data_IF_133931789012
#
_entry.id   IF_133931789012
#
_cell.length_a   1.000
_cell.length_b   1.000
_cell.length_c   1.000
_cell.angle_alpha   90.00
_cell.angle_beta   90.00
_cell.angle_gamma   90.00
#
_symmetry.space_group_name_H-M   'P 1'
#
loop_
_entity.id
_entity.type
_entity.pdbx_description
1 polymer ?
#
# COMPACT_ATOMS: atom_id res chain seq x y z
N UNK A 1 1.31 -61.00 -2.74
CA UNK A 1 2.61 -60.78 -1.85
C UNK A 1 2.43 -59.74 -0.84
N UNK A 2 2.88 -60.20 0.87
CA UNK A 2 2.75 -59.49 2.16
C UNK A 2 4.89 -59.64 2.34
N UNK A 3 5.40 -58.63 2.82
CA UNK A 3 6.19 -58.50 3.32
C UNK A 3 6.60 -59.63 3.96
N UNK A 4 7.56 -60.69 4.97
CA UNK A 4 7.63 -61.59 5.56
C UNK A 4 8.34 -60.51 6.85
N UNK A 5 7.63 -60.60 7.79
CA UNK A 5 8.08 -59.88 9.26
C UNK A 5 9.22 -60.06 9.62
N UNK A 6 10.08 -60.86 9.08
CA UNK A 6 12.04 -61.21 9.70
C UNK A 6 12.49 -60.11 8.73
N UNK A 7 12.02 -60.65 7.22
CA UNK A 7 12.44 -59.31 6.47
C UNK A 7 12.42 -57.78 6.49
N UNK A 8 11.38 -57.73 6.75
CA UNK A 8 10.99 -56.28 7.25
C UNK A 8 11.95 -55.03 8.43
N UNK A 9 12.22 -56.64 9.31
CA UNK A 9 13.04 -55.97 10.49
C UNK A 9 14.68 -56.06 9.90
N UNK A 10 15.36 -56.90 9.44
CA UNK A 10 16.34 -57.38 8.59
C UNK A 10 16.62 -55.54 8.10
N UNK A 11 15.78 -55.25 6.94
CA UNK A 11 15.49 -54.08 6.15
C UNK A 11 15.55 -53.14 7.08
N UNK A 12 14.75 -52.81 8.02
CA UNK A 12 15.22 -51.92 9.10
C UNK A 12 16.22 -51.63 9.68
N UNK A 13 16.71 -52.68 10.41
CA UNK A 13 18.09 -52.81 10.58
C UNK A 13 19.16 -52.44 9.77
N UNK A 14 19.56 -52.33 8.59
CA UNK A 14 20.56 -52.29 7.77
C UNK A 14 20.26 -50.59 7.26
N UNK A 15 19.00 -50.34 7.13
CA UNK A 15 19.10 -48.97 6.70
C UNK A 15 19.11 -47.61 8.32
N UNK A 16 18.78 -48.09 9.31
CA UNK A 16 18.50 -47.53 10.68
C UNK A 16 17.36 -47.29 10.54
N UNK A 17 15.94 -47.32 9.80
CA UNK A 17 14.88 -46.82 9.36
C UNK A 17 13.70 -47.52 10.54
N UNK A 18 12.82 -47.23 11.15
CA UNK A 18 11.93 -47.81 12.10
C UNK A 18 10.80 -48.29 10.65
N UNK A 19 10.39 -49.48 11.49
CA UNK A 19 9.52 -50.58 10.87
C UNK A 19 8.14 -50.24 10.04
N UNK A 20 7.85 -49.48 10.29
CA UNK A 20 6.41 -49.04 9.81
C UNK A 20 7.52 -47.67 8.68
N UNK A 21 8.18 -46.92 8.55
CA UNK A 21 8.36 -46.61 6.91
C UNK A 21 9.18 -47.36 6.18
N UNK A 22 9.66 -48.41 6.35
CA UNK A 22 9.82 -49.76 5.23
C UNK A 22 8.45 -50.34 4.93
N UNK A 23 7.76 -50.67 5.73
CA UNK A 23 6.45 -50.91 5.43
C UNK A 23 5.69 -50.07 4.47
N UNK A 24 5.52 -48.99 5.29
CA UNK A 24 4.84 -47.65 4.36
C UNK A 24 5.50 -47.50 2.75
N UNK A 25 6.45 -47.68 2.67
CA UNK A 25 7.46 -47.24 1.57
C UNK A 25 7.09 -48.47 0.46
N UNK A 26 7.08 -50.21 0.77
CA UNK A 26 6.71 -50.88 0.55
C UNK A 26 5.63 -51.23 -0.16
N UNK A 27 4.35 -50.47 0.89
CA UNK A 27 3.31 -50.67 0.52
C UNK A 27 2.61 -49.46 -0.59
N UNK A 28 3.52 -48.50 -0.48
CA UNK A 28 3.50 -47.47 -1.83
C UNK A 28 4.07 -47.95 -3.15
N UNK A 29 5.45 -48.45 -3.33
CA UNK A 29 5.95 -49.05 -4.16
C UNK A 29 5.05 -50.63 -5.03
N UNK A 30 4.38 -51.07 -3.96
CA UNK A 30 3.50 -51.87 -4.75
C UNK A 30 2.65 -51.29 -5.34
N UNK A 31 1.63 -49.99 -4.98
CA UNK A 31 0.80 -49.47 -5.90
C UNK A 31 1.30 -49.10 -6.78
N UNK A 32 2.40 -48.51 -6.80
CA UNK A 32 3.06 -47.67 -7.97
C UNK A 32 3.22 -48.95 -8.92
N UNK A 33 3.60 -50.23 -9.25
CA UNK A 33 3.95 -51.11 -9.62
C UNK A 33 2.82 -51.75 -10.64
N UNK A 34 1.77 -51.82 -9.20
CA UNK A 34 0.37 -52.30 -9.87
C UNK A 34 -0.02 -51.21 -10.74
N UNK A 35 0.39 -50.62 -10.89
CA UNK A 35 -0.50 -49.19 -11.40
C UNK A 35 0.89 -48.92 -13.26
N UNK A 36 1.55 -49.42 -13.16
CA UNK A 36 2.83 -49.89 -14.65
C UNK A 36 3.37 -47.92 -14.60
N UNK A 37 3.62 -47.42 -13.17
CA UNK A 37 4.40 -46.40 -12.48
C UNK A 37 5.72 -47.17 -12.38
N UNK A 38 6.59 -46.16 -12.98
CA UNK A 38 7.74 -46.24 -12.23
C UNK A 38 7.87 -46.14 -10.80
N UNK A 39 8.87 -47.09 -10.28
CA UNK A 39 8.52 -47.00 -8.59
C UNK A 39 9.62 -45.72 -7.98
N UNK A 40 8.79 -44.72 -7.38
CA UNK A 40 9.18 -43.30 -6.69
C UNK A 40 9.39 -43.23 -4.99
N UNK A 41 10.13 -42.98 -4.52
CA UNK A 41 10.37 -43.13 -3.00
C UNK A 41 10.37 -41.86 -2.53
N UNK A 42 10.29 -40.87 -3.60
CA UNK A 42 10.19 -39.53 -3.13
C UNK A 42 9.21 -38.65 -1.99
N UNK A 43 9.33 -37.86 -1.65
CA UNK A 43 8.90 -37.22 -0.55
C UNK A 43 7.85 -36.97 -0.65
N UNK A 44 6.77 -37.58 -0.52
CA UNK A 44 5.31 -36.98 -0.62
C UNK A 44 4.70 -35.71 0.28
N UNK A 45 5.85 -35.17 0.70
CA UNK A 45 5.58 -33.60 1.39
C UNK A 45 4.81 -33.24 0.80
N UNK A 46 3.94 -32.52 0.51
CA UNK A 46 3.11 -31.07 -0.10
C UNK A 46 4.22 -30.41 0.31
N UNK A 47 3.67 -29.30 -0.73
CA UNK A 47 5.27 -27.85 -0.18
C UNK A 47 4.62 -27.04 0.90
N UNK A 48 4.09 -25.97 0.69
CA UNK A 48 3.73 -24.83 1.51
C UNK A 48 2.32 -25.25 2.15
N UNK A 49 2.47 -26.40 3.46
CA UNK A 49 1.06 -26.86 3.97
C UNK A 49 0.87 -25.92 5.43
N UNK A 50 1.44 -24.49 5.26
CA UNK A 50 1.15 -23.93 6.28
C UNK A 50 -0.15 -23.10 5.96
N UNK A 51 -0.84 -22.55 7.44
CA UNK A 51 -1.53 -21.57 7.31
C UNK A 51 -2.03 -20.90 5.90
N UNK A 52 -2.65 -20.70 5.14
CA UNK A 52 -3.25 -19.85 4.34
C UNK A 52 -3.71 -18.30 4.21
N UNK A 53 -3.06 -17.82 3.82
CA UNK A 53 -3.70 -16.48 4.11
C UNK A 53 -5.17 -16.32 3.69
N UNK A 54 -5.83 -15.71 4.76
CA UNK A 54 -7.17 -14.96 4.62
C UNK A 54 -7.07 -14.30 3.43
N UNK A 55 -7.63 -14.84 1.93
CA UNK A 55 -8.36 -13.81 0.98
C UNK A 55 -9.12 -12.49 1.40
N UNK A 56 -8.70 -11.33 1.88
CA UNK A 56 -9.56 -10.21 1.73
C UNK A 56 -9.64 -9.42 0.41
N UNK A 57 -10.78 -9.00 0.05
CA UNK A 57 -11.06 -8.31 -1.08
C UNK A 57 -11.01 -6.88 -0.64
N UNK A 58 -9.70 -6.47 -1.05
CA UNK A 58 -9.13 -5.12 -1.31
C UNK A 58 -9.53 -4.24 -1.69
N UNK A 59 -10.10 -4.70 -3.20
CA UNK A 59 -11.08 -3.50 -3.95
C UNK A 59 -12.43 -3.55 -3.60
N UNK A 60 -12.71 -3.62 -2.67
CA UNK A 60 -13.94 -3.44 -1.75
C UNK A 60 -13.61 -1.94 -1.30
N UNK A 61 -12.25 -1.60 -0.50
CA UNK A 61 -11.99 -0.50 -0.45
C UNK A 61 -11.85 0.91 -1.65
N UNK A 62 -12.38 0.55 -2.48
CA UNK A 62 -11.99 1.55 -3.70
C UNK A 62 -13.35 2.06 -3.85
N UNK A 63 -14.35 1.23 -3.27
CA UNK A 63 -16.22 1.45 -3.13
C UNK A 63 -16.01 2.43 -2.04
N UNK A 64 -15.47 2.27 -0.95
CA UNK A 64 -16.20 3.21 0.01
C UNK A 64 -15.56 4.49 0.35
N UNK A 65 -16.42 5.08 0.16
CA UNK A 65 -16.08 7.09 0.42
C UNK A 65 -15.12 7.35 1.08
N UNK A 66 -14.23 8.35 0.85
CA UNK A 66 -12.68 9.31 1.52
C UNK A 66 -13.00 8.80 3.29
N UNK A 67 -14.15 9.40 3.59
CA UNK A 67 -14.50 9.85 5.11
C UNK A 67 -14.54 8.40 5.81
N UNK A 68 -15.04 7.38 5.57
CA UNK A 68 -15.19 5.94 6.25
C UNK A 68 -13.86 5.28 5.84
N UNK A 69 -13.17 5.87 5.01
CA UNK A 69 -11.44 4.72 4.97
C UNK A 69 -10.35 6.04 6.13
N UNK A 70 -10.87 6.56 7.22
CA UNK A 70 -9.71 7.79 7.56
C UNK A 70 -9.19 6.73 8.59
N UNK A 71 -9.21 6.08 9.20
CA UNK A 71 -8.98 5.14 10.60
C UNK A 71 -8.81 3.79 10.24
N UNK A 72 -7.57 3.15 11.02
CA UNK A 72 -7.37 1.66 10.42
C UNK A 72 -8.66 0.27 11.45
N UNK A 73 -9.73 1.29 11.92
CA UNK A 73 -11.11 0.85 12.45
C UNK A 73 -11.89 0.65 12.13
N UNK A 74 -11.76 1.98 10.92
CA UNK A 74 -13.05 2.30 10.03
C UNK A 74 -12.82 1.30 8.95
N UNK A 75 -11.69 1.05 8.48
CA UNK A 75 -10.98 0.73 7.46
C UNK A 75 -11.37 -0.90 8.06
N UNK A 76 -10.77 -1.42 9.19
CA UNK A 76 -11.27 -3.03 9.73
C UNK A 76 -12.95 -3.48 9.82
N UNK A 77 -13.53 -2.58 10.13
CA UNK A 77 -14.73 -2.87 10.13
C UNK A 77 -15.80 -2.29 8.56
N UNK A 78 -15.47 -1.89 7.58
CA UNK A 78 -15.66 -2.18 6.19
C UNK A 78 -15.43 -3.24 5.75
N UNK A 79 -14.28 -4.15 5.70
CA UNK A 79 -13.35 -4.97 5.37
C UNK A 79 -13.72 -6.16 6.03
N UNK A 80 -14.56 -6.12 7.54
CA UNK A 80 -14.89 -7.11 7.94
C UNK A 80 -13.73 -7.82 8.69
N UNK A 81 -13.01 -7.22 9.33
CA UNK A 81 -11.58 -7.87 9.33
C UNK A 81 -11.32 -7.19 10.81
N UNK A 82 -10.19 -7.74 11.43
CA UNK A 82 -9.65 -7.55 12.84
C UNK A 82 -8.65 -6.44 12.31
N UNK A 83 -8.47 -5.37 13.09
CA UNK A 83 -7.49 -4.56 12.56
C UNK A 83 -6.23 -5.01 13.16
N UNK A 84 -5.23 -5.94 13.37
CA UNK A 84 -4.17 -6.40 13.45
C UNK A 84 -4.27 -7.07 11.86
N UNK A 85 -5.14 -7.52 11.45
CA UNK A 85 -5.07 -7.60 9.41
C UNK A 85 -4.69 -6.92 8.76
N UNK A 86 -5.04 -5.70 9.18
CA UNK A 86 -5.30 -4.55 8.27
C UNK A 86 -4.04 -3.56 8.82
N UNK A 87 -3.38 -3.86 9.67
CA UNK A 87 -1.77 -3.43 10.36
C UNK A 87 -0.73 -4.17 9.13
N UNK A 88 -1.26 -5.99 9.18
CA UNK A 88 -0.33 -6.36 8.57
C UNK A 88 -0.09 -6.37 7.03
N UNK A 89 -1.11 -6.00 6.19
CA UNK A 89 -1.71 -5.27 5.23
C UNK A 89 -0.86 -4.01 4.84
N UNK A 90 -0.48 -3.39 5.57
CA UNK A 90 -0.11 -1.80 5.53
C UNK A 90 1.60 -2.16 5.71
N UNK A 91 1.77 -2.85 6.06
CA UNK A 91 3.03 -3.31 6.58
C UNK A 91 3.61 -4.02 5.51
N UNK A 92 2.75 -5.15 4.86
CA UNK A 92 3.00 -5.82 3.30
C UNK A 92 2.98 -4.47 2.34
N UNK A 93 2.65 -3.64 2.20
CA UNK A 93 2.26 -1.84 1.30
C UNK A 93 1.02 -2.42 -0.06
N UNK A 94 0.32 -3.45 1.24
CA UNK A 94 -0.83 -3.84 -0.13
C UNK A 94 -2.33 -2.61 0.18
N UNK A 95 -1.75 -1.78 1.20
CA UNK A 95 -2.61 -0.47 1.21
C UNK A 95 -1.71 0.47 1.71
N UNK A 96 -1.85 1.38 1.59
CA UNK A 96 -1.09 2.63 1.79
C UNK A 96 -2.06 4.00 2.36
N UNK A 97 -1.13 4.72 3.53
CA UNK A 97 -2.09 5.58 3.90
C UNK A 97 -1.58 6.94 2.72
N UNK A 98 -2.63 7.80 2.39
CA UNK A 98 -2.15 8.87 1.76
C UNK A 98 -2.66 9.98 2.86
N UNK A 99 -1.60 10.70 3.12
CA UNK A 99 -1.89 12.44 3.87
C UNK A 99 -2.90 13.12 2.60
N UNK A 100 -3.93 13.74 2.89
CA UNK A 100 -4.90 14.56 2.30
C UNK A 100 -4.06 15.97 2.69
N UNK A 101 -3.42 16.98 1.75
CA UNK A 101 -2.90 17.98 1.91
C UNK A 101 -3.99 18.88 2.24
N UNK A 102 -4.64 18.99 3.23
CA UNK A 102 -5.77 19.95 3.41
C UNK A 102 -5.31 20.88 3.73
N UNK A 103 -5.24 21.69 2.92
CA UNK A 103 -5.67 23.55 2.93
C UNK A 103 -6.32 23.81 3.92
N UNK A 104 -5.87 24.15 5.67
CA UNK A 104 -6.62 25.14 6.35
C UNK A 104 -7.91 25.93 5.63
N UNK A 105 -9.43 25.66 6.31
CA UNK A 105 -9.99 26.62 5.49
C UNK A 105 -9.69 28.02 5.62
N UNK A 106 -9.39 28.73 4.34
CA UNK A 106 -9.06 29.91 4.12
C UNK A 106 -10.60 30.84 4.44
N UNK A 107 -10.41 31.53 5.63
CA UNK A 107 -11.92 32.63 5.37
C UNK A 107 -11.00 33.52 4.24
N UNK A 108 -12.82 34.38 4.27
CA UNK A 108 -12.88 35.50 3.07
C UNK A 108 -11.89 36.39 3.44
N UNK A 109 -11.30 36.79 4.87
CA UNK A 109 -10.23 37.62 5.71
C UNK A 109 -8.90 36.75 5.17
N UNK A 110 -8.38 35.62 5.52
CA UNK A 110 -6.91 34.98 4.72
C UNK A 110 -7.20 34.96 3.31
N UNK A 111 -8.18 34.77 2.62
CA UNK A 111 -7.81 34.96 1.23
C UNK A 111 -7.95 36.56 0.81
N UNK A 112 -8.25 36.94 1.05
CA UNK A 112 -7.76 38.97 1.00
C UNK A 112 -6.55 39.27 1.64
N UNK A 113 -5.80 38.57 2.95
CA UNK A 113 -4.83 38.98 2.98
C UNK A 113 -3.85 38.05 2.71
N UNK A 114 -3.69 37.12 1.81
CA UNK A 114 -2.80 37.16 0.85
C UNK A 114 -3.00 37.27 -1.16
N UNK A 115 -4.15 37.69 -0.80
CA UNK A 115 -4.30 38.38 -2.26
C UNK A 115 -3.46 39.89 -1.89
N UNK A 116 -3.67 40.72 -1.15
CA UNK A 116 -3.03 41.86 -0.59
C UNK A 116 -1.39 41.29 -0.42
N UNK A 117 -1.01 40.46 0.05
CA UNK A 117 0.92 39.84 0.11
C UNK A 117 1.15 39.78 -1.65
N UNK A 118 0.00 39.16 -1.88
CA UNK A 118 0.85 38.91 -3.57
C UNK A 118 0.97 40.24 -4.32
N UNK A 119 -0.03 41.22 -4.00
CA UNK A 119 -0.33 42.15 -5.07
C UNK A 119 0.47 43.59 -4.59
N UNK A 120 0.93 43.50 -3.35
CA UNK A 120 2.34 44.16 -2.81
C UNK A 120 3.47 43.31 -3.12
N UNK A 121 3.84 42.27 -3.45
CA UNK A 121 5.12 41.96 -4.03
C UNK A 121 5.40 42.22 -5.44
N UNK A 122 4.35 43.00 -6.21
CA UNK A 122 4.57 43.18 -7.33
C UNK A 122 5.02 44.83 -7.96
N UNK A 123 6.53 44.84 -8.38
CA UNK A 123 7.06 46.23 -8.80
C UNK A 123 6.13 46.92 -9.42
N UNK A 124 5.73 48.10 -8.64
CA UNK A 124 5.09 48.76 -8.71
C UNK A 124 5.31 49.60 -10.39
N UNK A 125 6.58 49.56 -10.88
CA UNK A 125 6.71 50.16 -12.16
C UNK A 125 6.56 49.42 -13.03
N UNK A 126 6.55 48.84 -13.23
CA UNK A 126 6.11 47.79 -13.91
C UNK A 126 4.85 47.19 -14.82
N UNK A 127 3.69 47.72 -13.95
CA UNK A 127 2.51 48.20 -14.46
C UNK A 127 2.39 49.30 -15.55
N UNK A 128 1.11 49.53 -16.26
CA UNK A 128 0.02 48.34 -16.52
C UNK A 128 0.65 47.24 -17.74
N UNK A 129 1.75 46.90 -18.60
CA UNK A 129 1.79 45.89 -19.52
C UNK A 129 2.54 44.74 -19.23
N UNK A 130 3.67 44.95 -18.03
CA UNK A 130 4.30 43.40 -18.00
C UNK A 130 4.35 43.64 -16.16
N UNK A 131 3.49 42.74 -15.67
CA UNK A 131 4.06 42.86 -14.14
C UNK A 131 4.76 42.10 -14.01
N UNK A 132 5.63 42.62 -13.07
CA UNK A 132 7.16 41.84 -12.46
C UNK A 132 6.70 41.78 -11.10
N UNK A 133 7.48 40.65 -10.44
CA UNK A 133 7.70 40.27 -8.86
C UNK A 133 8.64 40.83 -8.81
N UNK A 134 8.79 41.70 -7.29
CA UNK A 134 9.88 42.13 -6.55
C UNK A 134 11.11 41.67 -6.10
N UNK A 135 12.32 41.49 -6.65
CA UNK A 135 13.57 40.67 -6.41
C UNK A 135 13.10 39.58 -5.68
N UNK A 136 13.17 38.28 -6.01
CA UNK A 136 12.85 36.51 -5.33
C UNK A 136 14.01 36.48 -4.30
N UNK A 137 13.99 37.65 -3.56
CA UNK A 137 15.22 37.51 -1.92
C UNK A 137 14.03 36.95 -1.02
N UNK A 138 12.17 36.74 -1.35
CA UNK A 138 11.19 36.48 0.18
C UNK A 138 11.18 34.95 -0.11
N UNK A 139 10.90 34.68 -1.72
CA UNK A 139 10.83 32.82 -1.66
C UNK A 139 12.34 32.53 -0.83
N UNK A 140 13.52 32.82 -0.29
CA UNK A 140 14.50 32.47 0.34
C UNK A 140 13.76 32.43 1.94
N UNK A 141 13.28 33.47 2.09
CA UNK A 141 12.76 33.57 3.52
C UNK A 141 11.69 32.32 3.82
N UNK A 142 10.97 31.86 3.60
CA UNK A 142 10.01 30.96 3.48
C UNK A 142 10.78 29.97 3.33
N UNK A 143 12.12 29.48 2.88
CA UNK A 143 12.39 28.24 2.41
C UNK A 143 13.52 28.03 3.51
N UNK A 144 13.46 29.34 4.03
CA UNK A 144 14.45 28.62 5.41
C UNK A 144 14.21 28.02 6.90
N UNK A 145 12.88 28.09 6.83
CA UNK A 145 11.86 27.73 7.99
C UNK A 145 10.97 26.72 7.74
N UNK A 146 10.91 26.24 6.51
CA UNK A 146 10.12 25.00 6.13
C UNK A 146 10.67 24.07 4.83
N UNK A 147 11.02 23.12 4.86
CA UNK A 147 11.68 21.95 4.06
C UNK A 147 11.07 21.88 3.08
N UNK A 148 11.03 22.57 1.45
CA UNK A 148 10.49 22.75 0.28
C UNK A 148 11.77 22.30 -0.51
N UNK A 149 11.79 21.59 -1.41
CA UNK A 149 12.73 20.95 -2.75
C UNK A 149 12.37 21.65 -4.16
N UNK A 150 13.49 22.14 -4.96
CA UNK A 150 13.56 22.80 -5.85
C UNK A 150 12.75 22.57 -6.76
N UNK A 151 12.38 21.54 -6.96
CA UNK A 151 11.71 20.64 -7.92
C UNK A 151 10.31 21.10 -7.85
N UNK A 152 9.27 21.80 -7.00
CA UNK A 152 8.18 21.69 -6.41
C UNK A 152 7.91 23.37 -7.42
N UNK A 153 8.73 24.38 -7.30
CA UNK A 153 8.94 25.77 -7.39
C UNK A 153 8.72 25.64 -9.47
N UNK A 154 9.00 24.87 -10.28
CA UNK A 154 8.57 25.08 -11.47
C UNK A 154 7.05 24.24 -11.65
N UNK A 155 6.69 24.07 -11.00
CA UNK A 155 5.56 23.07 -11.15
C UNK A 155 3.92 24.49 -10.50
N UNK A 156 4.73 25.21 -9.82
CA UNK A 156 4.01 25.74 -9.03
C UNK A 156 3.77 27.32 -10.17
N UNK A 157 4.96 27.81 -10.56
CA UNK A 157 4.79 28.80 -11.45
C UNK A 157 3.91 28.58 -12.52
N UNK A 158 4.37 26.97 -13.20
CA UNK A 158 3.47 26.68 -14.29
C UNK A 158 2.22 26.82 -14.23
N UNK A 159 1.52 26.65 -12.61
CA UNK A 159 0.13 26.26 -12.52
C UNK A 159 -0.49 27.79 -11.94
N UNK A 160 0.48 28.85 -11.48
CA UNK A 160 0.02 30.07 -11.40
C UNK A 160 -0.22 30.84 -12.71
N UNK A 161 0.71 30.45 -13.83
CA UNK A 161 0.80 31.19 -15.29
C UNK A 161 -0.48 30.49 -16.13
N UNK A 162 -1.04 29.68 -15.48
CA UNK A 162 -2.30 28.91 -16.50
C UNK A 162 -3.31 28.35 -16.18
N UNK A 163 -4.02 28.89 -14.59
CA UNK A 163 -5.36 29.51 -14.36
C UNK A 163 -5.72 30.60 -14.88
N UNK A 164 -6.53 30.58 -15.51
CA UNK A 164 -7.58 31.92 -16.52
C UNK A 164 -8.89 32.03 -15.15
N UNK A 165 -9.24 33.06 -14.49
CA UNK A 165 -9.91 33.43 -13.61
C UNK A 165 -11.32 32.68 -12.98
N UNK A 166 -11.86 31.42 -14.06
CA UNK A 166 -12.89 31.09 -14.07
C UNK A 166 -13.42 29.82 -13.16
N UNK A 167 -12.46 29.13 -12.53
CA UNK A 167 -12.75 27.61 -11.78
C UNK A 167 -12.56 27.39 -10.77
N UNK A 168 -12.45 28.94 -9.92
CA UNK A 168 -12.72 28.89 -7.79
C UNK A 168 -13.93 28.72 -7.75
N UNK A 169 -15.21 28.74 -8.63
CA UNK A 169 -16.48 28.50 -7.95
C UNK A 169 -16.81 27.12 -8.35
N UNK A 170 -16.71 26.81 -7.88
CA UNK A 170 -17.50 25.01 -7.15
C UNK A 170 -16.74 23.96 -6.97
N UNK A 171 -16.61 23.78 -5.45
CA UNK A 171 -16.12 22.50 -4.72
C UNK A 171 -16.79 22.94 -3.30
N UNK A 172 -17.54 22.04 -2.77
CA UNK A 172 -18.39 21.75 -1.79
C UNK A 172 -17.58 21.16 -0.33
N UNK A 173 -17.34 21.51 0.22
CA UNK A 173 -17.00 21.05 1.93
C UNK A 173 -16.49 20.26 2.29
N UNK A 174 -15.32 19.35 2.86
CA UNK A 174 -15.69 18.25 4.09
C UNK A 174 -14.68 17.46 3.85
N UNK A 175 -13.34 17.14 4.44
CA UNK A 175 -13.06 16.17 5.32
C UNK A 175 -11.45 16.46 5.81
N UNK A 176 -10.89 16.84 6.97
CA UNK A 176 -9.42 16.41 7.72
C UNK A 176 -9.20 15.09 7.56
N UNK A 177 -8.24 14.55 7.07
CA UNK A 177 -7.59 12.72 7.69
C UNK A 177 -6.81 12.05 6.28
N UNK A 178 -5.97 11.89 6.64
CA UNK A 178 -4.90 10.71 6.07
C UNK A 178 -6.46 9.55 5.62
N UNK A 179 -6.40 9.01 4.33
CA UNK A 179 -6.96 8.07 3.78
C UNK A 179 -6.49 7.36 2.93
N UNK A 180 -7.10 6.48 3.40
CA UNK A 180 -6.56 4.94 2.94
C UNK A 180 -6.64 4.49 1.15
N UNK A 181 -5.49 3.79 0.71
CA UNK A 181 -5.63 3.12 -0.98
C UNK A 181 -5.25 2.16 -0.86
N UNK A 182 -5.42 1.34 -1.73
CA UNK A 182 -5.20 0.02 -2.34
C UNK A 182 -3.58 0.27 -3.64
#
# INVERSE_FOLDING_TARGET
>A
MRLGKHNTREVAAQFGLGIRTVQRLWKGGKIQFAQGIPVSVASKKKEKVGRKPVQINLEALRNIDLKDRMTIEDVAKHLGCCVSTVQKYLKQGLIRRHSNNIKLFLTDANKKARLQFCVDMLDPDSLPNDPRFQDLLIIFILMRNGSFLLDDLRTIICFLMKMSLIVLVTAKITFLGSCFYV
#
